data_IF_679585973423
#
_entry.id   IF_679585973423
#
_cell.length_a   1.000
_cell.length_b   1.000
_cell.length_c   1.000
_cell.angle_alpha   90.00
_cell.angle_beta   90.00
_cell.angle_gamma   90.00
#
_symmetry.space_group_name_H-M   'P 1'
#
loop_
_entity.id
_entity.type
_entity.pdbx_description
1 polymer ?
#
# COMPACT_ATOMS: atom_id res chain seq x y z
N UNK A 1 -45.18 -14.50 6.29
CA UNK A 1 -44.55 -13.85 5.46
C UNK A 1 -44.69 -12.44 5.71
N UNK A 2 -43.91 -12.18 6.62
CA UNK A 2 -42.93 -10.36 7.06
C UNK A 2 -43.19 -9.87 5.47
N UNK A 3 -43.37 -8.56 5.62
CA UNK A 3 -43.45 -7.67 4.74
C UNK A 3 -41.90 -7.17 4.58
N UNK A 4 -41.01 -7.67 3.78
CA UNK A 4 -39.27 -6.89 3.76
C UNK A 4 -40.22 -5.46 3.90
N UNK A 5 -39.02 -4.93 4.81
CA UNK A 5 -39.12 -3.65 4.53
C UNK A 5 -38.70 -2.79 3.51
N UNK A 6 -38.84 -1.62 3.07
CA UNK A 6 -38.70 -0.80 2.37
C UNK A 6 -37.52 -0.28 2.32
N UNK A 7 -36.55 -0.33 1.17
CA UNK A 7 -35.28 -0.02 1.05
C UNK A 7 -34.95 1.37 1.92
N UNK A 8 -34.28 1.82 2.68
CA UNK A 8 -34.47 3.14 3.68
C UNK A 8 -33.94 4.32 2.15
N UNK A 9 -34.74 5.35 1.89
CA UNK A 9 -34.08 5.79 0.82
C UNK A 9 -32.49 6.35 0.80
N UNK A 10 -32.22 7.09 1.69
CA UNK A 10 -30.87 7.58 1.87
C UNK A 10 -29.53 5.70 1.56
N UNK A 11 -30.04 4.96 1.35
CA UNK A 11 -29.11 4.00 0.64
C UNK A 11 -29.00 3.71 -1.02
N UNK A 12 -30.03 3.99 -1.12
CA UNK A 12 -30.60 3.82 -2.36
C UNK A 12 -29.62 5.17 -3.21
N UNK A 13 -29.63 6.64 -2.54
CA UNK A 13 -29.19 7.63 -2.88
C UNK A 13 -27.50 7.35 -2.66
N UNK A 14 -26.87 6.48 -1.83
CA UNK A 14 -25.66 6.27 -1.41
C UNK A 14 -25.19 5.44 -2.56
N UNK A 15 -25.78 4.02 -3.42
CA UNK A 15 -25.36 3.40 -4.47
C UNK A 15 -25.49 3.84 -5.62
N UNK A 16 -26.14 5.36 -5.82
CA UNK A 16 -25.50 5.90 -7.10
C UNK A 16 -24.64 7.49 -6.84
N UNK A 17 -24.13 7.14 -5.66
CA UNK A 17 -22.67 8.26 -5.91
C UNK A 17 -21.46 7.73 -6.48
N UNK A 18 -21.29 7.88 -7.36
CA UNK A 18 -19.60 7.77 -7.93
C UNK A 18 -18.49 7.70 -6.87
N UNK A 19 -18.27 6.33 -6.18
CA UNK A 19 -17.29 6.17 -5.31
C UNK A 19 -15.85 6.37 -5.94
N UNK A 20 -15.19 7.32 -5.71
CA UNK A 20 -13.91 7.60 -6.96
C UNK A 20 -12.99 6.33 -6.47
N UNK A 21 -12.63 5.66 -7.37
CA UNK A 21 -11.39 4.49 -7.39
C UNK A 21 -9.93 5.29 -7.28
N UNK A 22 -9.84 4.98 -6.08
CA UNK A 22 -8.18 5.24 -5.76
C UNK A 22 -7.43 4.79 -6.81
N UNK A 23 -6.81 5.94 -7.46
CA UNK A 23 -5.77 6.04 -8.16
C UNK A 23 -4.52 5.93 -8.00
N UNK A 24 -3.50 4.55 -8.08
CA UNK A 24 -2.39 4.23 -7.19
C UNK A 24 -1.50 5.25 -7.94
N UNK A 25 -0.16 5.92 -7.10
CA UNK A 25 0.77 6.74 -7.95
C UNK A 25 1.23 5.75 -8.82
N UNK A 26 2.00 6.05 -10.14
CA UNK A 26 2.80 5.44 -10.75
C UNK A 26 3.76 5.75 -10.12
N UNK A 27 4.77 4.28 -10.05
CA UNK A 27 5.69 4.09 -9.42
C UNK A 27 6.95 4.37 -10.39
N UNK A 28 7.96 5.19 -10.31
CA UNK A 28 9.11 5.70 -10.74
C UNK A 28 10.27 4.98 -10.52
N UNK A 29 11.53 5.30 -10.69
CA UNK A 29 12.86 4.94 -10.57
C UNK A 29 12.98 4.60 -9.55
N UNK A 30 12.86 5.51 -8.49
CA UNK A 30 13.22 5.91 -6.98
C UNK A 30 12.42 4.84 -5.91
N UNK A 31 11.24 4.53 -6.66
CA UNK A 31 10.15 3.65 -5.74
C UNK A 31 10.76 2.58 -5.67
N UNK A 32 11.26 1.67 -6.91
CA UNK A 32 11.96 0.61 -7.28
C UNK A 32 12.82 0.06 -6.70
N UNK A 33 13.93 0.80 -6.44
CA UNK A 33 14.93 0.93 -5.70
C UNK A 33 14.94 1.50 -4.15
N UNK A 34 14.10 1.71 -3.38
CA UNK A 34 13.28 2.19 -1.96
C UNK A 34 14.18 3.23 -1.51
N UNK A 35 14.58 3.95 -2.33
CA UNK A 35 15.24 5.54 -2.12
C UNK A 35 14.53 6.53 -2.40
N UNK A 36 13.78 6.73 -2.19
CA UNK A 36 12.59 7.99 -2.35
C UNK A 36 12.94 9.03 -1.58
N UNK A 37 13.06 8.69 -0.62
CA UNK A 37 13.38 10.04 0.70
C UNK A 37 14.58 10.31 1.27
N UNK A 38 16.05 9.61 0.11
CA UNK A 38 17.38 9.33 0.94
C UNK A 38 17.87 10.44 0.62
N UNK A 39 18.42 11.90 1.34
CA UNK A 39 19.02 13.09 1.03
C UNK A 39 20.03 12.95 0.20
N UNK A 40 21.01 12.06 0.34
CA UNK A 40 21.68 11.60 -0.70
C UNK A 40 21.62 11.36 -1.96
N UNK A 41 20.61 10.24 -2.35
CA UNK A 41 20.26 9.84 -3.58
C UNK A 41 19.55 10.75 -4.10
N UNK A 42 18.60 11.81 -3.72
CA UNK A 42 18.32 13.13 -4.33
C UNK A 42 19.42 14.32 -4.66
N UNK A 43 20.16 14.53 -3.98
CA UNK A 43 20.80 15.26 -4.45
C UNK A 43 21.92 14.63 -5.72
N UNK A 44 21.79 13.39 -5.40
CA UNK A 44 22.95 13.02 -6.63
C UNK A 44 21.85 13.01 -7.79
N UNK A 45 20.56 12.52 -7.99
CA UNK A 45 19.49 13.23 -8.90
C UNK A 45 19.40 14.57 -9.17
N UNK A 46 19.77 15.35 -8.65
CA UNK A 46 20.10 16.98 -8.46
C UNK A 46 21.34 16.93 -9.85
N UNK A 47 22.40 16.51 -8.84
CA UNK A 47 23.76 16.77 -9.96
C UNK A 47 23.86 16.54 -10.91
N UNK A 48 22.83 15.18 -11.24
CA UNK A 48 22.76 14.63 -12.63
C UNK A 48 22.27 15.55 -13.66
N UNK A 49 20.99 16.11 -13.13
CA UNK A 49 20.31 17.38 -13.75
C UNK A 49 21.06 18.74 -14.27
N UNK A 50 22.06 19.12 -12.97
CA UNK A 50 22.80 20.02 -13.30
C UNK A 50 24.13 20.12 -13.63
N UNK A 51 24.44 18.97 -14.19
CA UNK A 51 25.94 18.54 -14.75
C UNK A 51 25.76 18.33 -16.31
N UNK A 52 26.08 19.66 -16.87
CA UNK A 52 26.13 19.90 -18.14
C UNK A 52 26.53 19.08 -19.31
N UNK A 53 27.48 18.10 -18.63
CA UNK A 53 27.78 16.80 -19.74
C UNK A 53 26.90 15.67 -19.66
N UNK A 54 25.84 15.22 -18.57
CA UNK A 54 25.16 14.77 -18.63
C UNK A 54 23.75 15.16 -19.26
N UNK A 55 23.25 16.42 -18.84
CA UNK A 55 22.34 17.00 -19.67
C UNK A 55 22.11 18.35 -19.65
N UNK A 56 22.44 18.65 -20.83
CA UNK A 56 23.28 20.18 -20.84
C UNK A 56 21.98 21.18 -21.05
N UNK A 57 20.88 20.65 -21.71
CA UNK A 57 19.78 21.59 -21.70
C UNK A 57 18.42 21.83 -20.17
N UNK A 58 18.89 20.87 -19.41
CA UNK A 58 18.21 20.48 -18.08
C UNK A 58 18.85 20.86 -17.24
N UNK A 59 20.41 21.14 -17.12
CA UNK A 59 21.37 21.67 -16.88
C UNK A 59 21.19 23.28 -16.67
N UNK A 60 20.95 23.65 -17.67
CA UNK A 60 20.52 25.27 -18.21
C UNK A 60 19.30 25.66 -17.45
N UNK A 61 18.29 24.65 -17.55
CA UNK A 61 17.08 24.85 -17.23
C UNK A 61 16.95 24.99 -15.46
N UNK A 62 17.26 24.24 -14.68
CA UNK A 62 17.87 23.58 -13.34
C UNK A 62 17.88 24.64 -12.85
N UNK A 63 19.61 25.74 -13.67
CA UNK A 63 20.18 26.50 -12.93
C UNK A 63 19.33 27.74 -12.73
N UNK A 64 19.07 27.95 -14.03
CA UNK A 64 18.02 29.16 -14.51
C UNK A 64 17.06 28.98 -13.35
N UNK A 65 16.03 27.89 -13.11
CA UNK A 65 14.99 27.95 -12.32
C UNK A 65 15.84 28.27 -10.94
N UNK A 66 16.54 27.72 -10.27
CA UNK A 66 16.93 28.24 -9.20
C UNK A 66 17.49 29.38 -8.74
N UNK A 67 17.68 30.58 -9.90
CA UNK A 67 18.11 31.46 -10.02
C UNK A 67 17.24 32.73 -9.95
N UNK A 68 16.04 32.43 -10.73
CA UNK A 68 14.70 32.71 -10.67
C UNK A 68 14.15 32.99 -9.11
N UNK A 69 14.07 31.95 -8.29
CA UNK A 69 13.86 31.74 -6.79
C UNK A 69 15.14 32.41 -5.94
N UNK A 70 16.30 32.55 -5.88
CA UNK A 70 17.31 33.21 -5.41
C UNK A 70 17.45 34.57 -4.93
N UNK A 71 17.44 35.18 -6.18
CA UNK A 71 17.94 36.42 -6.37
C UNK A 71 16.83 37.43 -6.02
N UNK A 72 15.22 37.10 -5.84
CA UNK A 72 14.12 37.92 -5.27
C UNK A 72 14.20 37.99 -4.10
N UNK A 73 14.66 36.48 -3.55
CA UNK A 73 14.30 36.40 -2.12
C UNK A 73 15.87 36.74 -1.29
N UNK A 74 17.27 36.96 -1.74
CA UNK A 74 17.97 37.80 -1.49
C UNK A 74 17.97 39.48 -1.58
N UNK A 75 16.91 39.58 -2.41
CA UNK A 75 16.99 41.11 -2.76
C UNK A 75 15.79 41.87 -1.47
N UNK A 76 15.09 40.70 -1.20
CA UNK A 76 13.71 41.03 -0.52
C UNK A 76 14.71 41.42 0.83
N UNK A 77 15.99 40.63 1.28
CA UNK A 77 16.94 41.32 2.39
C UNK A 77 17.92 42.08 2.29
N UNK A 78 17.92 42.94 1.20
CA UNK A 78 18.50 44.04 1.21
C UNK A 78 19.80 43.41 0.68
N UNK A 79 20.07 42.01 0.07
CA UNK A 79 21.46 42.06 -0.19
C UNK A 79 21.62 42.01 -1.75
N UNK A 80 22.52 42.71 -1.90
CA UNK A 80 22.58 42.77 -3.33
C UNK A 80 23.89 41.85 -3.64
N UNK A 81 23.61 40.49 -4.43
CA UNK A 81 24.73 39.43 -5.08
C UNK A 81 25.02 39.70 -6.69
N UNK A 82 26.09 39.32 -7.06
CA UNK A 82 26.86 39.49 -8.40
C UNK A 82 27.07 38.09 -8.62
N UNK A 83 25.96 37.12 -8.60
CA UNK A 83 26.38 36.16 -9.18
C UNK A 83 26.40 35.68 -10.53
N UNK A 84 28.02 34.99 -10.66
CA UNK A 84 28.15 34.71 -12.25
C UNK A 84 28.92 33.65 -12.08
N UNK A 85 27.91 32.62 -12.37
CA UNK A 85 28.68 30.92 -12.35
C UNK A 85 29.22 30.73 -13.47
N UNK A 86 28.84 31.39 -14.65
CA UNK A 86 29.85 30.58 -16.12
C UNK A 86 29.88 29.98 -15.93
N UNK A 87 31.06 28.95 -16.36
CA UNK A 87 30.94 27.28 -16.47
C UNK A 87 31.18 27.15 -14.59
N UNK A 88 30.49 26.17 -14.16
CA UNK A 88 30.18 25.66 -12.96
C UNK A 88 29.95 24.38 -12.83
N UNK A 89 30.65 23.70 -11.65
CA UNK A 89 30.37 22.42 -10.70
C UNK A 89 29.42 21.87 -10.07
N UNK A 90 29.24 20.78 -9.83
CA UNK A 90 28.57 20.26 -8.85
C UNK A 90 29.28 19.40 -7.88
N UNK A 91 29.80 19.91 -6.45
CA UNK A 91 30.14 19.13 -5.86
C UNK A 91 29.13 18.39 -4.89
N UNK A 92 28.83 17.11 -4.78
CA UNK A 92 28.40 16.90 -3.33
C UNK A 92 29.23 16.23 -2.07
N UNK A 93 28.37 16.45 -1.11
CA UNK A 93 29.41 15.71 0.25
C UNK A 93 30.30 16.50 0.39
N UNK A 94 30.44 18.02 0.27
CA UNK A 94 32.02 18.85 0.45
C UNK A 94 32.51 18.76 1.88
N UNK A 95 33.30 18.37 2.73
CA UNK A 95 33.52 18.41 3.44
C UNK A 95 33.83 19.48 4.43
N UNK A 96 33.42 20.14 5.53
CA UNK A 96 33.89 21.48 6.28
C UNK A 96 34.84 21.25 7.48
N UNK A 97 35.10 22.06 8.33
CA UNK A 97 35.31 21.87 9.92
C UNK A 97 34.53 21.05 10.85
N UNK A 98 33.18 21.14 10.56
CA UNK A 98 31.87 20.70 11.49
C UNK A 98 31.14 19.82 10.53
N UNK A 99 31.09 19.56 9.52
CA UNK A 99 30.26 18.83 8.93
C UNK A 99 30.24 19.06 7.36
N UNK A 100 29.60 18.87 6.88
CA UNK A 100 29.28 18.38 5.21
C UNK A 100 28.00 19.08 4.81
N UNK A 101 29.12 19.80 3.56
CA UNK A 101 27.61 20.35 2.44
C UNK A 101 27.23 19.70 1.47
N UNK A 102 25.83 19.33 1.71
CA UNK A 102 25.01 18.17 1.07
C UNK A 102 25.32 18.99 -0.74
N UNK A 103 25.27 19.95 -1.25
CA UNK A 103 25.62 19.99 -2.29
C UNK A 103 25.92 21.66 -2.72
N UNK A 104 27.10 21.85 -3.16
CA UNK A 104 27.74 23.32 -3.81
C UNK A 104 27.68 23.02 -5.21
N UNK A 105 26.87 24.23 -5.43
CA UNK A 105 27.30 24.93 -7.16
C UNK A 105 28.30 25.52 -7.49
N UNK A 106 29.49 25.31 -7.83
CA UNK A 106 30.83 26.71 -7.69
C UNK A 106 31.17 27.05 -9.21
N UNK A 107 31.96 27.94 -9.37
CA UNK A 107 32.55 28.13 -10.43
C UNK A 107 33.84 28.77 -9.63
N UNK A 108 35.28 28.20 -9.65
CA UNK A 108 36.72 29.04 -8.91
C UNK A 108 37.16 29.80 -9.99
N UNK A 109 36.67 30.03 -11.47
CA UNK A 109 37.27 31.20 -11.87
C UNK A 109 36.44 32.41 -11.77
N UNK A 110 35.40 32.25 -11.36
CA UNK A 110 34.42 33.34 -10.83
C UNK A 110 34.18 34.34 -9.93
N UNK A 111 35.06 32.72 -8.86
CA UNK A 111 34.28 32.83 -7.02
C UNK A 111 33.56 33.20 -6.55
N UNK A 112 32.39 32.54 -7.49
CA UNK A 112 30.74 32.03 -6.96
C UNK A 112 30.70 31.02 -6.50
N UNK A 113 29.37 30.64 -5.36
CA UNK A 113 29.12 29.52 -5.02
C UNK A 113 27.43 29.78 -4.31
N UNK A 114 26.73 28.42 -4.64
CA UNK A 114 25.75 28.57 -4.04
C UNK A 114 25.94 27.09 -2.92
N UNK A 115 25.45 27.44 -1.80
CA UNK A 115 26.34 26.55 -0.88
C UNK A 115 24.06 25.86 -0.53
N UNK A 116 24.45 24.50 -0.78
CA UNK A 116 22.74 24.18 -0.59
C UNK A 116 22.63 22.84 -0.03
N UNK A 117 22.00 22.75 1.50
CA UNK A 117 21.75 21.73 2.60
C UNK A 117 20.63 21.39 2.32
N UNK A 118 20.64 20.53 2.07
CA UNK A 118 19.00 19.32 1.84
C UNK A 118 18.16 19.19 2.99
N UNK A 119 17.48 18.43 2.73
CA UNK A 119 16.47 17.95 4.14
C UNK A 119 15.29 17.49 3.32
N UNK A 120 15.11 15.92 3.67
CA UNK A 120 13.62 15.36 3.24
C UNK A 120 13.31 14.57 4.43
N UNK A 121 12.52 15.15 5.40
CA UNK A 121 11.84 14.79 6.69
C UNK A 121 12.42 14.96 7.67
N UNK A 122 13.92 15.74 7.77
CA UNK A 122 14.62 15.70 8.88
C UNK A 122 14.56 17.15 8.83
N UNK A 123 14.93 17.91 10.41
CA UNK A 123 15.17 18.77 11.51
C UNK A 123 16.65 19.30 10.27
N UNK A 124 17.15 20.61 10.38
CA UNK A 124 17.60 21.40 10.16
C UNK A 124 18.70 21.78 11.09
N UNK A 125 19.64 21.14 12.06
CA UNK A 125 20.28 20.88 12.96
C UNK A 125 22.03 21.18 12.53
N UNK A 126 22.06 21.69 10.99
CA UNK A 126 23.45 21.79 10.61
C UNK A 126 23.97 23.27 10.87
N UNK A 127 25.62 22.89 10.86
CA UNK A 127 25.96 24.52 11.38
C UNK A 127 26.31 25.34 10.39
N UNK A 128 25.23 26.02 9.66
CA UNK A 128 25.19 26.52 8.19
C UNK A 128 26.13 27.96 8.57
N UNK A 129 26.94 28.40 9.58
CA UNK A 129 27.97 29.28 9.83
C UNK A 129 29.05 28.87 9.01
N UNK A 130 29.33 27.48 9.99
CA UNK A 130 30.86 26.55 9.62
C UNK A 130 30.72 26.51 7.61
N UNK A 131 29.67 25.99 6.91
CA UNK A 131 29.74 26.02 5.66
C UNK A 131 29.58 27.37 5.27
N UNK A 132 29.02 28.22 5.60
CA UNK A 132 29.28 29.70 4.68
C UNK A 132 31.05 29.87 4.85
N UNK A 133 31.78 29.38 5.91
CA UNK A 133 32.85 30.47 6.12
C UNK A 133 34.26 29.05 5.73
N UNK A 134 33.59 27.85 5.14
CA UNK A 134 34.36 27.04 4.64
C UNK A 134 34.47 27.28 3.08
N UNK A 135 33.93 28.36 2.48
CA UNK A 135 33.86 28.81 0.97
C UNK A 135 34.48 30.21 1.29
N UNK A 136 35.55 30.18 0.86
CA UNK A 136 36.96 31.23 0.97
C UNK A 136 36.76 32.07 -1.10
N UNK A 137 34.89 32.48 -0.30
CA UNK A 137 34.66 33.36 -2.15
C UNK A 137 34.17 34.45 -1.77
N UNK A 138 33.95 36.10 -1.69
CA UNK A 138 33.52 36.96 -1.56
C UNK A 138 32.04 36.57 -0.91
N UNK A 139 31.86 37.62 -0.18
CA UNK A 139 30.13 37.37 0.48
C UNK A 139 28.95 37.75 -0.58
N UNK A 140 29.21 38.66 -1.52
CA UNK A 140 28.11 39.21 -2.11
C UNK A 140 28.15 38.30 -3.64
N UNK A 141 28.96 37.03 -3.67
CA UNK A 141 29.11 36.09 -4.80
C UNK A 141 29.15 34.64 -4.09
N UNK A 142 28.61 34.53 -2.88
CA UNK A 142 27.86 33.32 -2.48
C UNK A 142 26.50 33.72 -2.04
N UNK A 143 25.71 32.80 -2.48
CA UNK A 143 24.07 32.36 -1.76
C UNK A 143 24.41 31.40 -0.52
N UNK A 144 23.80 30.99 0.10
CA UNK A 144 23.22 30.22 0.77
C UNK A 144 21.59 29.38 0.68
N UNK A 145 21.45 28.12 0.81
CA UNK A 145 19.73 27.66 0.51
C UNK A 145 20.17 26.70 1.50
N UNK A 146 18.62 26.36 1.83
CA UNK A 146 18.15 25.22 2.65
C UNK A 146 16.73 24.83 1.88
N UNK A 147 17.33 23.36 0.98
CA UNK A 147 16.47 22.73 0.00
C UNK A 147 15.28 22.11 1.06
N UNK A 148 14.04 22.31 1.08
CA UNK A 148 13.32 20.85 1.70
C UNK A 148 12.02 20.66 1.18
N UNK A 149 11.42 19.94 2.07
CA UNK A 149 10.31 19.29 1.58
C UNK A 149 9.15 20.44 1.39
N UNK A 150 9.39 21.50 2.83
CA UNK A 150 7.95 22.16 3.05
C UNK A 150 8.80 23.53 3.58
N UNK A 151 8.61 25.12 3.29
CA UNK A 151 9.70 26.35 3.80
C UNK A 151 9.88 26.19 5.17
N UNK A 152 11.08 26.40 5.24
CA UNK A 152 11.68 27.39 6.79
C UNK A 152 11.64 28.07 7.08
N UNK A 153 11.32 28.42 8.10
CA UNK A 153 10.86 29.52 8.86
C UNK A 153 12.44 30.62 8.97
N UNK A 154 12.32 31.66 9.35
CA UNK A 154 13.99 32.32 9.67
C UNK A 154 14.33 32.52 10.75
N UNK A 155 14.14 31.78 11.91
CA UNK A 155 14.01 31.42 12.77
C UNK A 155 14.60 29.75 13.05
N UNK A 156 14.40 28.85 11.98
CA UNK A 156 14.94 27.50 12.12
C UNK A 156 15.89 27.95 11.08
N UNK A 157 16.40 28.83 10.26
CA UNK A 157 17.44 28.82 8.89
C UNK A 157 18.62 29.35 10.45
N UNK A 158 18.55 30.68 10.91
CA UNK A 158 19.09 31.13 11.78
C UNK A 158 20.80 31.77 11.24
N UNK A 159 20.54 32.22 9.70
CA UNK A 159 21.93 32.45 9.28
C UNK A 159 20.81 33.31 8.17
N UNK A 160 21.84 34.74 8.31
CA UNK A 160 21.34 35.95 7.40
C UNK A 160 21.43 35.53 5.74
N UNK A 161 22.55 34.88 5.43
CA UNK A 161 23.26 34.32 4.01
C UNK A 161 21.96 32.94 3.38
N UNK A 162 21.39 32.51 4.22
CA UNK A 162 20.60 31.71 3.54
C UNK A 162 18.97 31.75 3.58
N UNK A 163 18.70 31.51 2.41
CA UNK A 163 17.11 31.38 2.36
C UNK A 163 16.59 29.89 2.26
N UNK A 164 15.16 30.18 2.59
CA UNK A 164 14.25 28.79 2.36
C UNK A 164 14.13 28.44 0.65
N UNK A 165 13.83 27.19 0.31
CA UNK A 165 13.50 27.06 -0.99
C UNK A 165 12.87 25.53 -1.16
N UNK A 166 11.79 25.47 -1.55
CA UNK A 166 11.45 23.96 -1.59
C UNK A 166 12.07 23.03 -2.64
N UNK A 167 11.92 21.80 -2.68
CA UNK A 167 11.97 21.16 -3.77
C UNK A 167 10.96 20.67 -5.28
N UNK A 168 9.54 21.32 -4.05
CA UNK A 168 8.35 21.68 -5.29
C UNK A 168 8.74 23.18 -6.10
N UNK A 169 9.18 23.96 -5.34
CA UNK A 169 8.95 25.40 -6.23
C UNK A 169 10.07 25.16 -7.42
N UNK A 170 11.50 24.84 -6.68
CA UNK A 170 12.19 24.74 -7.32
C UNK A 170 12.04 23.80 -8.81
N UNK A 171 11.47 22.75 -8.66
CA UNK A 171 11.34 22.10 -9.65
C UNK A 171 9.90 22.53 -10.20
N UNK A 172 8.79 23.17 -9.98
CA UNK A 172 7.46 23.85 -10.43
C UNK A 172 8.69 24.78 -11.47
N UNK A 173 9.60 25.44 -10.77
CA UNK A 173 10.31 26.81 -11.92
C UNK A 173 10.53 26.58 -13.22
N UNK A 174 11.25 25.28 -12.98
CA UNK A 174 11.92 24.53 -14.47
C UNK A 174 10.58 23.79 -15.22
N UNK A 175 9.84 23.23 -14.80
CA UNK A 175 8.82 22.95 -15.59
C UNK A 175 7.72 23.99 -16.51
N UNK A 176 7.56 25.05 -15.33
CA UNK A 176 6.47 26.38 -15.91
C UNK A 176 7.80 27.06 -17.04
N UNK A 177 8.79 26.94 -17.25
CA UNK A 177 9.84 27.10 -17.98
C UNK A 177 9.51 26.67 -19.63
N UNK A 178 8.72 25.51 -19.72
CA UNK A 178 9.24 24.82 -20.44
C UNK A 178 10.04 23.90 -20.87
N UNK A 179 9.55 22.37 -21.00
CA UNK A 179 10.73 20.92 -21.05
C UNK A 179 11.04 21.02 -22.48
N UNK A 180 12.15 20.92 -22.65
CA UNK A 180 12.84 21.09 -24.34
C UNK A 180 11.73 19.87 -25.16
N UNK A 181 11.06 20.11 -26.61
CA UNK A 181 10.80 18.86 -26.77
C UNK A 181 11.81 17.49 -27.15
N UNK A 182 13.32 18.37 -27.30
CA UNK A 182 14.22 17.23 -28.36
C UNK A 182 14.98 17.02 -26.97
N UNK A 183 14.64 16.89 -25.90
CA UNK A 183 15.32 16.08 -24.41
C UNK A 183 15.53 14.90 -24.90
N UNK A 184 16.59 14.00 -24.86
CA UNK A 184 16.72 12.54 -24.88
C UNK A 184 15.73 11.72 -24.26
N UNK A 185 15.07 11.28 -24.70
CA UNK A 185 13.83 10.56 -23.98
C UNK A 185 14.16 10.02 -22.44
N UNK A 186 15.46 9.42 -21.99
CA UNK A 186 15.99 9.11 -20.97
C UNK A 186 15.66 10.12 -19.98
N UNK A 187 16.08 11.44 -20.44
CA UNK A 187 16.27 12.27 -19.45
C UNK A 187 15.42 12.92 -19.28
N UNK A 188 14.13 12.84 -20.19
CA UNK A 188 12.70 13.59 -20.02
C UNK A 188 11.92 12.51 -18.88
N UNK A 189 12.07 11.16 -18.96
CA UNK A 189 11.65 10.18 -18.04
C UNK A 189 12.11 10.36 -16.63
N UNK A 190 13.52 10.14 -16.52
CA UNK A 190 14.15 10.22 -15.47
C UNK A 190 13.75 11.72 -14.79
N UNK A 191 13.87 12.87 -15.22
CA UNK A 191 13.25 14.20 -14.94
C UNK A 191 11.70 13.78 -14.28
N UNK A 192 10.93 13.57 -15.43
CA UNK A 192 9.49 13.36 -14.80
C UNK A 192 9.58 12.39 -13.37
N UNK A 193 9.86 11.70 -13.68
CA UNK A 193 9.96 10.56 -12.59
C UNK A 193 10.42 11.39 -11.34
N UNK A 194 11.66 11.97 -11.35
CA UNK A 194 12.35 12.95 -10.26
C UNK A 194 11.04 14.45 -9.60
N UNK A 195 10.45 14.82 -10.51
CA UNK A 195 8.94 15.57 -10.44
C UNK A 195 7.59 15.16 -9.90
N UNK A 196 7.08 13.93 -9.92
CA UNK A 196 6.44 13.12 -9.45
C UNK A 196 6.96 12.46 -8.34
N UNK A 197 8.15 11.88 -7.83
CA UNK A 197 8.66 11.93 -6.80
C UNK A 197 8.61 12.84 -5.45
N UNK A 198 9.00 14.35 -6.16
CA UNK A 198 9.35 15.27 -5.02
C UNK A 198 7.75 15.76 -4.74
N UNK A 199 6.90 15.46 -6.06
CA UNK A 199 5.56 16.15 -5.63
C UNK A 199 4.96 15.48 -4.53
N UNK A 200 5.12 13.82 -4.93
CA UNK A 200 4.56 13.10 -3.78
C UNK A 200 4.48 13.29 -2.43
N UNK A 201 6.07 13.63 -1.95
CA UNK A 201 6.52 13.17 -0.90
C UNK A 201 5.65 14.95 -0.19
N UNK A 202 5.51 15.82 -1.20
CA UNK A 202 5.68 16.97 -0.47
C UNK A 202 3.68 17.09 -0.16
N UNK A 203 3.05 16.32 -1.01
CA UNK A 203 1.34 16.45 -1.47
C UNK A 203 0.73 15.42 -0.58
N UNK A 204 1.73 14.51 0.47
CA UNK A 204 0.94 13.66 0.99
C UNK A 204 0.05 13.86 2.47
N UNK A 205 -0.04 14.88 2.65
CA UNK A 205 -1.05 15.83 3.17
C UNK A 205 -2.33 16.47 2.75
N UNK A 206 -2.94 16.24 1.43
CA UNK A 206 -3.62 16.50 0.91
C UNK A 206 -5.08 16.42 0.83
N UNK A 207 -6.16 16.97 0.98
CA UNK A 207 -7.08 16.72 0.34
C UNK A 207 -7.28 16.33 -0.78
N UNK A 208 -7.22 14.75 -1.12
CA UNK A 208 -7.19 14.19 -2.33
C UNK A 208 -9.01 14.33 -2.63
N UNK A 209 -9.41 13.56 -3.45
CA UNK A 209 -11.01 13.25 -3.99
C UNK A 209 -11.45 12.46 -3.25
N UNK A 210 -10.38 11.56 -2.64
CA UNK A 210 -11.20 10.20 -2.29
C UNK A 210 -11.24 9.88 -0.50
N UNK A 211 -10.57 11.28 -0.10
CA UNK A 211 -10.16 11.76 1.22
C UNK A 211 -11.64 12.64 1.51
N UNK A 212 -11.93 13.77 0.63
CA UNK A 212 -12.96 14.57 0.93
C UNK A 212 -14.13 13.66 0.15
N UNK A 213 -14.61 12.70 -0.61
CA UNK A 213 -15.51 11.64 -0.46
C UNK A 213 -16.08 10.82 0.87
N UNK A 214 -15.37 10.51 1.14
CA UNK A 214 -15.37 9.83 2.75
C UNK A 214 -16.07 11.47 3.45
N UNK A 215 -15.19 12.01 3.64
CA UNK A 215 -15.41 12.58 4.54
C UNK A 215 -16.82 13.49 4.58
N UNK A 216 -17.06 13.76 3.01
CA UNK A 216 -18.52 14.19 3.15
C UNK A 216 -19.49 12.87 3.04
N UNK A 217 -19.24 11.84 3.16
CA UNK A 217 -19.75 10.82 2.74
C UNK A 217 -20.13 9.84 3.87
N UNK A 218 -19.46 9.94 5.10
CA UNK A 218 -18.79 9.56 6.40
C UNK A 218 -19.94 8.59 7.15
N UNK A 219 -21.00 9.74 7.15
CA UNK A 219 -22.25 8.39 7.93
C UNK A 219 -22.77 7.74 7.13
N UNK A 220 -23.05 7.90 5.63
CA UNK A 220 -23.45 7.05 4.88
C UNK A 220 -22.22 5.87 4.58
N UNK A 221 -21.16 5.89 4.10
CA UNK A 221 -20.32 4.78 4.21
C UNK A 221 -20.32 3.95 5.91
N UNK A 222 -20.62 4.30 6.77
CA UNK A 222 -19.98 3.63 8.01
C UNK A 222 -21.60 3.13 8.03
N UNK A 223 -22.44 3.88 7.99
CA UNK A 223 -24.05 2.90 8.19
C UNK A 223 -23.77 1.43 6.67
N UNK A 224 -23.55 1.67 5.82
CA UNK A 224 -23.13 0.70 4.57
C UNK A 224 -22.21 -0.57 5.57
N UNK A 225 -21.18 0.22 6.11
CA UNK A 225 -19.99 -0.82 6.50
C UNK A 225 -20.86 -1.31 8.29
N UNK A 226 -21.83 -1.41 8.78
CA UNK A 226 -22.57 -1.36 9.54
C UNK A 226 -23.68 -2.56 8.99
N UNK A 227 -24.31 -2.14 8.49
CA UNK A 227 -25.17 -3.39 7.45
C UNK A 227 -24.42 -4.08 6.68
N UNK A 228 -23.46 -4.44 6.18
CA UNK A 228 -22.28 -5.52 5.76
C UNK A 228 -21.79 -6.16 7.10
N UNK A 229 -21.60 -5.41 8.54
CA UNK A 229 -20.98 -6.52 9.59
C UNK A 229 -22.42 -7.19 10.13
N UNK A 230 -23.47 -6.35 9.81
CA UNK A 230 -24.92 -7.04 10.29
C UNK A 230 -25.16 -8.35 9.84
N UNK A 231 -25.11 -8.45 7.99
CA UNK A 231 -25.09 -9.30 7.38
C UNK A 231 -24.03 -10.40 7.35
N UNK A 232 -22.64 -9.99 7.98
CA UNK A 232 -21.68 -11.33 8.52
C UNK A 232 -22.41 -11.78 9.80
N UNK A 233 -22.80 -10.95 10.95
CA UNK A 233 -23.25 -11.44 11.73
C UNK A 233 -24.80 -12.46 11.80
N UNK A 234 -25.34 -12.27 10.79
CA UNK A 234 -26.67 -13.12 10.68
C UNK A 234 -26.24 -14.80 10.00
N UNK A 235 -25.22 -14.72 8.73
CA UNK A 235 -25.30 -15.53 8.64
C UNK A 235 -23.64 -16.73 9.61
N UNK A 236 -23.04 -16.00 10.29
CA UNK A 236 -22.53 -16.76 11.33
C UNK A 236 -23.88 -17.35 12.11
N UNK A 237 -24.84 -16.16 12.64
CA UNK A 237 -25.74 -17.50 13.45
C UNK A 237 -26.25 -18.35 12.89
N UNK A 238 -26.51 -17.89 11.71
CA UNK A 238 -26.75 -19.45 10.62
C UNK A 238 -26.19 -20.51 10.79
N UNK A 239 -24.60 -20.26 10.79
CA UNK A 239 -23.83 -21.76 10.77
C UNK A 239 -23.94 -22.11 12.42
N UNK A 240 -24.13 -21.18 13.27
CA UNK A 240 -24.22 -21.30 14.71
C UNK A 240 -25.43 -22.74 14.58
N UNK A 241 -26.50 -22.46 14.44
CA UNK A 241 -27.89 -23.26 14.05
C UNK A 241 -27.54 -24.21 13.41
N UNK A 242 -26.29 -24.51 12.64
CA UNK A 242 -26.21 -25.67 12.58
C UNK A 242 -25.41 -26.70 12.91
N UNK A 243 -24.09 -25.76 13.72
CA UNK A 243 -23.29 -26.57 14.35
C UNK A 243 -24.43 -27.26 15.71
N UNK A 244 -25.27 -26.39 16.32
CA UNK A 244 -26.35 -26.60 17.46
C UNK A 244 -27.04 -28.05 16.93
N UNK A 245 -27.39 -28.06 15.70
CA UNK A 245 -28.34 -29.10 15.24
C UNK A 245 -27.22 -30.59 14.90
N UNK A 246 -26.27 -30.01 14.43
CA UNK A 246 -25.08 -31.10 14.18
C UNK A 246 -24.51 -31.45 15.42
N UNK A 247 -24.56 -31.07 16.67
CA UNK A 247 -24.15 -31.17 18.23
C UNK A 247 -22.40 -31.22 18.22
N UNK A 248 -22.05 -30.06 17.62
CA UNK A 248 -20.75 -29.71 17.12
C UNK A 248 -20.66 -28.21 17.66
N UNK A 249 -19.09 -27.95 17.87
CA UNK A 249 -18.95 -26.70 18.01
C UNK A 249 -18.77 -25.63 16.73
N UNK A 250 -19.43 -24.44 16.61
CA UNK A 250 -18.40 -23.53 15.64
C UNK A 250 -17.31 -22.84 16.28
N UNK A 251 -15.78 -22.93 15.70
CA UNK A 251 -14.88 -22.64 15.86
C UNK A 251 -14.68 -21.90 14.96
N UNK A 252 -13.50 -20.64 15.31
CA UNK A 252 -12.73 -19.67 14.56
C UNK A 252 -13.41 -18.05 14.94
N UNK A 253 -13.05 -17.38 14.70
CA UNK A 253 -13.09 -15.53 15.33
C UNK A 253 -12.82 -14.69 14.19
N UNK A 254 -12.68 -15.26 12.71
CA UNK A 254 -12.45 -14.57 11.30
C UNK A 254 -14.04 -14.80 10.70
N UNK A 255 -14.21 -13.09 10.16
CA UNK A 255 -15.54 -13.66 8.80
C UNK A 255 -15.08 -14.15 7.69
N UNK A 256 -13.53 -14.83 7.84
CA UNK A 256 -13.26 -15.33 6.56
C UNK A 256 -13.67 -17.08 7.13
N UNK A 257 -13.65 -17.58 8.21
CA UNK A 257 -13.87 -19.05 7.78
C UNK A 257 -14.39 -19.29 9.54
N UNK A 258 -15.05 -20.40 9.34
CA UNK A 258 -15.96 -21.85 10.43
C UNK A 258 -15.57 -22.85 10.66
N UNK A 259 -15.03 -23.53 11.76
CA UNK A 259 -15.81 -24.97 11.11
C UNK A 259 -16.24 -25.54 12.16
N UNK A 260 -16.74 -26.32 11.77
CA UNK A 260 -18.12 -27.22 12.52
C UNK A 260 -17.07 -28.35 13.05
N UNK A 261 -16.81 -28.17 14.37
CA UNK A 261 -15.95 -29.27 14.90
C UNK A 261 -16.27 -29.82 16.40
N UNK A 262 -16.03 -30.61 16.27
CA UNK A 262 -16.62 -31.02 17.77
C UNK A 262 -15.83 -30.35 18.91
N UNK A 263 -16.55 -30.35 20.56
CA UNK A 263 -16.75 -29.60 21.42
C UNK A 263 -14.96 -29.79 21.92
N UNK A 264 -14.78 -30.42 22.11
CA UNK A 264 -13.16 -31.00 22.33
C UNK A 264 -11.70 -30.66 21.47
N UNK A 265 -12.62 -30.24 20.04
CA UNK A 265 -11.23 -29.79 18.75
C UNK A 265 -10.58 -31.03 18.39
N UNK A 266 -10.94 -32.44 18.60
CA UNK A 266 -10.22 -33.67 18.41
C UNK A 266 -10.09 -33.81 17.18
N UNK A 267 -11.57 -33.96 16.41
CA UNK A 267 -12.06 -34.51 15.41
C UNK A 267 -11.28 -34.51 14.04
N UNK A 268 -10.39 -35.11 13.30
CA UNK A 268 -9.30 -35.00 12.22
C UNK A 268 -9.66 -35.00 11.09
N UNK A 269 -10.91 -34.33 11.07
CA UNK A 269 -12.09 -35.06 9.61
C UNK A 269 -13.05 -34.26 10.02
N UNK A 270 -13.49 -32.86 10.05
CA UNK A 270 -14.36 -31.91 10.51
C UNK A 270 -14.71 -30.97 8.62
N UNK A 271 -15.89 -29.89 9.22
CA UNK A 271 -16.28 -29.13 7.97
C UNK A 271 -15.93 -27.88 8.43
N UNK A 272 -15.42 -27.37 7.07
CA UNK A 272 -15.25 -25.72 7.33
C UNK A 272 -16.42 -24.64 6.14
N UNK A 273 -16.66 -23.86 6.29
CA UNK A 273 -17.75 -22.80 5.68
C UNK A 273 -17.23 -21.59 5.64
N UNK A 274 -17.17 -20.92 4.56
CA UNK A 274 -16.50 -19.09 3.97
C UNK A 274 -17.33 -18.55 4.27
N UNK A 275 -17.93 -17.78 5.36
CA UNK A 275 -19.09 -16.23 5.49
C UNK A 275 -18.79 -15.65 4.75
N UNK A 276 -17.61 -15.46 4.37
CA UNK A 276 -17.43 -13.91 3.59
C UNK A 276 -17.91 -14.62 1.81
N UNK A 277 -17.60 -15.79 1.77
CA UNK A 277 -18.28 -16.21 -0.11
C UNK A 277 -19.28 -16.11 0.24
N UNK A 278 -20.46 -16.31 1.25
CA UNK A 278 -21.60 -16.27 1.19
C UNK A 278 -22.23 -14.73 0.83
N UNK A 279 -21.52 -14.02 2.03
CA UNK A 279 -21.89 -12.50 1.67
C UNK A 279 -21.41 -11.78 0.41
N UNK A 280 -20.36 -12.13 -0.01
CA UNK A 280 -19.70 -11.27 -1.25
C UNK A 280 -20.23 -11.88 -2.65
N UNK A 281 -20.91 -13.31 -2.79
CA UNK A 281 -21.18 -13.86 -3.65
C UNK A 281 -22.92 -13.98 -4.02
N UNK A 282 -23.62 -13.38 -3.06
CA UNK A 282 -24.93 -13.24 -2.91
C UNK A 282 -25.84 -15.16 -2.91
N UNK A 283 -24.88 -15.51 -1.55
CA UNK A 283 -25.27 -17.19 -1.82
C UNK A 283 -24.98 -18.53 -2.09
N UNK A 284 -23.70 -18.16 -2.55
CA UNK A 284 -22.58 -19.24 -2.86
C UNK A 284 -22.10 -19.72 -1.40
N UNK A 285 -22.63 -20.99 -1.26
CA UNK A 285 -22.06 -21.74 0.29
C UNK A 285 -21.04 -22.85 -0.35
N UNK A 286 -19.62 -22.68 0.16
CA UNK A 286 -18.78 -23.66 0.10
C UNK A 286 -18.44 -24.50 1.70
N UNK A 287 -18.91 -25.95 1.31
CA UNK A 287 -18.65 -26.88 2.63
C UNK A 287 -17.59 -27.81 1.96
N UNK A 288 -16.61 -27.26 2.75
CA UNK A 288 -15.32 -28.06 2.66
C UNK A 288 -15.02 -28.96 3.69
N UNK A 289 -14.97 -30.11 3.24
CA UNK A 289 -14.24 -31.24 4.24
C UNK A 289 -12.63 -30.89 4.37
N UNK A 290 -12.35 -30.91 5.59
CA UNK A 290 -11.41 -30.61 6.36
C UNK A 290 -10.58 -31.91 7.10
N UNK A 291 -9.23 -32.06 6.60
CA UNK A 291 -8.38 -32.49 7.56
C UNK A 291 -7.15 -31.97 8.55
N UNK A 292 -6.95 -32.68 9.29
CA UNK A 292 -5.62 -32.06 10.43
C UNK A 292 -5.43 -33.36 11.23
N UNK A 293 -4.18 -32.73 11.77
CA UNK A 293 -3.36 -33.56 12.44
C UNK A 293 -2.72 -34.61 11.73
N UNK A 294 -2.79 -35.01 12.03
CA UNK A 294 -2.79 -37.35 12.05
C UNK A 294 -3.37 -37.64 10.60
N UNK A 295 -4.67 -36.80 10.08
CA UNK A 295 -5.10 -37.46 8.93
C UNK A 295 -4.25 -36.41 7.77
N UNK A 296 -3.75 -35.73 7.74
CA UNK A 296 -3.00 -34.71 7.28
C UNK A 296 -2.00 -35.25 5.98
N UNK A 297 -1.10 -36.31 6.68
CA UNK A 297 -0.38 -37.43 6.04
C UNK A 297 -1.02 -38.31 4.80
N UNK A 298 -2.37 -38.74 4.98
CA UNK A 298 -3.09 -39.83 4.46
C UNK A 298 -3.85 -39.02 3.49
N UNK A 299 -3.91 -37.71 3.19
CA UNK A 299 -4.85 -36.85 2.27
C UNK A 299 -4.50 -37.29 0.38
N UNK A 300 -3.71 -38.11 0.44
CA UNK A 300 -3.89 -38.51 -1.16
C UNK A 300 -4.44 -39.76 -1.01
N UNK A 301 -4.22 -40.95 -0.06
CA UNK A 301 -5.23 -41.93 -0.06
C UNK A 301 -6.57 -42.35 0.33
N UNK A 302 -6.73 -40.82 1.23
CA UNK A 302 -7.91 -40.07 1.64
C UNK A 302 -9.06 -39.70 0.30
N UNK A 303 -8.44 -38.44 -0.52
CA UNK A 303 -8.64 -38.64 -1.71
C UNK A 303 -8.85 -39.36 -2.78
N UNK A 304 -8.25 -40.95 -3.05
CA UNK A 304 -8.50 -41.89 -3.88
C UNK A 304 -9.63 -42.29 -3.38
N UNK A 305 -9.74 -42.74 -1.99
CA UNK A 305 -11.02 -43.04 -1.55
C UNK A 305 -12.37 -42.55 -1.97
N UNK A 306 -12.64 -40.91 -1.87
CA UNK A 306 -13.21 -40.56 -2.18
C UNK A 306 -14.09 -41.06 -3.79
N UNK A 307 -13.19 -40.58 -4.55
CA UNK A 307 -13.64 -40.82 -6.20
C UNK A 307 -14.26 -41.76 -6.27
N UNK A 308 -14.35 -43.26 -5.37
CA UNK A 308 -14.59 -44.77 -4.84
C UNK A 308 -16.08 -44.56 -4.94
N UNK A 309 -16.55 -43.34 -4.01
CA UNK A 309 -18.16 -43.19 -3.44
C UNK A 309 -18.53 -42.04 -4.55
N UNK A 310 -19.65 -43.36 -4.44
CA UNK A 310 -20.76 -42.59 -6.16
C UNK A 310 -21.34 -41.39 -5.21
N UNK A 311 -20.59 -40.04 -5.53
CA UNK A 311 -21.21 -38.75 -4.77
C UNK A 311 -21.42 -37.91 -6.19
N UNK A 312 -22.62 -37.25 -6.14
CA UNK A 312 -22.67 -35.78 -7.25
C UNK A 312 -21.50 -35.28 -8.15
N UNK A 313 -21.72 -35.27 -9.26
CA UNK A 313 -20.52 -34.20 -9.62
C UNK A 313 -20.37 -33.05 -9.59
N UNK A 314 -20.68 -32.65 -8.53
CA UNK A 314 -20.61 -30.95 -7.82
C UNK A 314 -19.22 -30.54 -6.76
N UNK A 315 -18.46 -32.15 -6.97
CA UNK A 315 -17.09 -31.85 -6.38
C UNK A 315 -16.20 -31.79 -6.67
N UNK A 316 -15.19 -30.47 -5.59
CA UNK A 316 -13.99 -30.11 -6.00
C UNK A 316 -12.78 -30.93 -5.11
N UNK A 317 -11.68 -31.24 -5.96
CA UNK A 317 -10.45 -31.69 -5.01
C UNK A 317 -9.96 -29.82 -4.20
N UNK A 318 -10.26 -29.99 -2.90
CA UNK A 318 -9.25 -29.20 -1.72
C UNK A 318 -7.61 -28.98 -2.33
N UNK A 319 -7.50 -27.76 -2.60
CA UNK A 319 -6.13 -27.47 -2.64
C UNK A 319 -5.33 -26.47 -1.83
N UNK A 320 -5.93 -26.08 -0.95
CA UNK A 320 -5.53 -25.26 -0.32
C UNK A 320 -5.29 -25.78 1.45
N UNK A 321 -4.10 -25.79 2.22
CA UNK A 321 -3.46 -26.59 3.26
C UNK A 321 -1.85 -26.44 3.55
N UNK A 322 -1.73 -26.64 5.01
CA UNK A 322 -0.18 -26.37 5.18
C UNK A 322 -0.26 -28.06 6.21
N UNK A 323 1.18 -28.17 6.86
CA UNK A 323 1.70 -29.02 7.46
C UNK A 323 0.60 -29.85 8.92
N UNK A 324 -0.94 -28.62 9.03
CA UNK A 324 -1.39 -28.92 10.04
C UNK A 324 -2.82 -29.17 9.93
N UNK A 325 -3.59 -28.88 8.78
CA UNK A 325 -4.56 -28.72 8.02
C UNK A 325 -4.40 -28.71 6.47
N UNK A 326 -5.55 -29.02 5.74
CA UNK A 326 -5.66 -29.60 4.48
C UNK A 326 -7.09 -29.76 3.97
N UNK A 327 -7.72 -29.09 2.66
CA UNK A 327 -8.98 -29.16 2.48
C UNK A 327 -8.66 -30.14 1.88
N UNK A 328 -9.84 -31.09 1.53
CA UNK A 328 -9.72 -32.61 0.97
C UNK A 328 -10.76 -32.09 -0.23
N UNK A 329 -11.69 -31.75 0.16
CA UNK A 329 -13.04 -31.94 -0.50
C UNK A 329 -14.03 -30.57 -0.25
N UNK A 330 -14.15 -30.27 -1.84
CA UNK A 330 -15.48 -28.25 -1.62
C UNK A 330 -16.82 -29.16 -2.30
N UNK A 331 -17.27 -29.13 -1.28
CA UNK A 331 -19.00 -28.90 -1.87
C UNK A 331 -19.61 -27.84 -1.72
N UNK A 332 -20.31 -27.24 -3.16
CA UNK A 332 -20.48 -25.77 -3.14
C UNK A 332 -22.24 -26.25 -3.66
N UNK A 333 -22.91 -25.23 -2.91
CA UNK A 333 -24.48 -24.93 -3.10
C UNK A 333 -24.84 -23.58 -3.18
N UNK A 334 -25.44 -23.17 -3.92
CA UNK A 334 -25.89 -21.96 -3.97
C UNK A 334 -27.23 -21.41 -3.68
N UNK A 335 -27.59 -20.84 -2.26
CA UNK A 335 -28.75 -20.33 -1.88
C UNK A 335 -29.37 -19.10 -2.53
N UNK A 336 -30.61 -18.84 -2.68
CA UNK A 336 -31.11 -17.72 -2.87
C UNK A 336 -31.13 -16.67 -1.82
N UNK A 337 -31.09 -15.14 -2.31
CA UNK A 337 -31.31 -14.36 -1.54
C UNK A 337 -32.64 -14.44 -0.82
N UNK A 338 -33.80 -14.50 -1.03
CA UNK A 338 -35.39 -15.01 -1.00
C UNK A 338 -34.82 -16.07 0.39
N UNK A 339 -34.43 -17.58 0.47
CA UNK A 339 -34.18 -18.39 1.34
C UNK A 339 -33.32 -18.21 2.27
N UNK A 340 -33.01 -16.95 2.83
CA UNK A 340 -31.46 -17.07 3.38
C UNK A 340 -32.05 -17.00 4.61
N UNK A 341 -33.21 -17.05 5.11
CA UNK A 341 -33.82 -17.29 6.21
C UNK A 341 -33.57 -19.15 6.77
N UNK A 342 -33.96 -19.87 5.97
CA UNK A 342 -33.31 -20.85 5.70
C UNK A 342 -32.20 -21.55 5.28
N UNK A 343 -31.14 -20.46 5.35
CA UNK A 343 -29.60 -21.19 5.29
C UNK A 343 -29.44 -22.03 6.04
N UNK A 344 -29.54 -21.98 7.36
CA UNK A 344 -28.90 -23.39 8.25
C UNK A 344 -29.48 -24.75 7.76
N UNK A 345 -30.70 -24.51 7.52
CA UNK A 345 -31.83 -25.61 6.96
C UNK A 345 -30.92 -26.43 6.01
N UNK A 346 -30.35 -25.34 4.49
CA UNK A 346 -29.87 -25.91 3.22
C UNK A 346 -28.26 -26.44 3.42
N UNK A 347 -27.97 -25.62 4.49
CA UNK A 347 -25.97 -26.23 4.92
C UNK A 347 -26.45 -27.70 5.61
N UNK A 348 -27.16 -27.81 6.59
CA UNK A 348 -27.40 -28.62 7.24
C UNK A 348 -28.25 -30.52 6.70
N UNK A 349 -28.76 -30.02 5.75
CA UNK A 349 -29.33 -31.23 5.22
C UNK A 349 -28.33 -31.51 3.95
N UNK A 350 -27.94 -30.65 3.21
CA UNK A 350 -26.25 -30.83 2.25
C UNK A 350 -25.37 -31.77 3.47
N UNK A 351 -24.97 -31.45 4.41
CA UNK A 351 -24.51 -32.06 5.65
C UNK A 351 -25.04 -33.45 5.82
N UNK A 352 -25.83 -33.52 6.03
CA UNK A 352 -26.42 -34.65 6.44
C UNK A 352 -27.20 -35.69 5.32
N UNK A 353 -27.59 -35.34 4.47
CA UNK A 353 -27.96 -36.03 3.26
C UNK A 353 -26.73 -36.46 2.51
N UNK A 354 -25.70 -35.88 2.43
CA UNK A 354 -24.53 -36.41 1.18
C UNK A 354 -23.29 -36.44 2.31
N UNK A 355 -22.61 -34.77 2.80
CA UNK A 355 -21.18 -34.72 3.41
C UNK A 355 -20.58 -36.01 4.88
N UNK A 356 -21.88 -36.39 5.30
CA UNK A 356 -21.86 -37.06 6.83
C UNK A 356 -21.50 -38.12 6.19
N UNK A 357 -21.78 -38.95 5.41
CA UNK A 357 -21.58 -40.41 4.84
C UNK A 357 -20.06 -40.63 4.37
N UNK A 358 -20.28 -39.44 3.52
CA UNK A 358 -18.03 -39.43 2.89
C UNK A 358 -17.53 -39.54 4.21
N UNK A 359 -17.56 -38.46 5.02
CA UNK A 359 -16.66 -38.29 6.24
C UNK A 359 -17.13 -39.67 7.71
N UNK A 360 -17.60 -40.41 7.46
CA UNK A 360 -17.37 -41.49 7.84
C UNK A 360 -16.63 -42.73 6.90
N UNK A 361 -17.14 -42.45 5.56
CA UNK A 361 -16.30 -43.43 4.53
C UNK A 361 -15.01 -43.17 5.46
N UNK A 362 -14.62 -41.86 5.30
CA UNK A 362 -12.94 -41.34 5.35
C UNK A 362 -12.44 -41.54 6.81
N UNK A 363 -13.16 -42.13 8.09
CA UNK A 363 -13.06 -42.16 9.42
C UNK A 363 -12.70 -43.86 9.31
N UNK A 364 -13.50 -43.99 8.77
CA UNK A 364 -13.51 -46.11 8.79
C UNK A 364 -12.09 -46.15 7.77
N UNK A 365 -11.55 -45.78 7.11
CA UNK A 365 -10.65 -45.93 5.42
C UNK A 365 -9.26 -45.35 6.76
N UNK A 366 -9.27 -44.27 6.82
CA UNK A 366 -8.35 -43.77 8.52
C UNK A 366 -7.55 -44.81 9.38
N UNK A 367 -8.76 -45.26 9.78
CA UNK A 367 -8.80 -46.36 10.73
C UNK A 367 -7.89 -47.78 10.47
N UNK A 368 -8.29 -48.17 9.03
CA UNK A 368 -7.42 -48.96 8.36
C UNK A 368 -5.93 -48.52 8.02
N UNK A 369 -6.01 -47.39 7.76
CA UNK A 369 -4.56 -46.91 7.11
C UNK A 369 -3.41 -46.85 8.55
N UNK A 370 -3.91 -46.52 9.67
CA UNK A 370 -2.86 -46.22 11.21
C UNK A 370 -2.61 -47.84 11.19
N UNK A 371 -3.36 -48.69 11.33
CA UNK A 371 -3.49 -50.35 11.81
C UNK A 371 -2.40 -50.96 10.86
N UNK A 372 -2.41 -50.59 9.58
CA UNK A 372 -1.10 -50.91 8.94
C UNK A 372 0.23 -50.30 9.22
N UNK A 373 0.29 -49.40 9.45
CA UNK A 373 1.09 -49.09 9.73
C UNK A 373 1.97 -48.81 11.17
N UNK A 374 0.97 -49.15 12.12
CA UNK A 374 1.67 -49.60 13.86
C UNK A 374 1.84 -51.54 13.41
N UNK A 375 1.61 -51.99 12.33
CA UNK A 375 1.98 -53.51 12.19
C UNK A 375 2.94 -53.90 11.56
N UNK A 376 3.38 -52.56 11.52
CA UNK A 376 4.57 -52.93 10.12
C UNK A 376 5.93 -52.16 10.76
#
# INVERSE_FOLDING_TARGET
MSEAQPIPQNLIEFLQLDIPTPRPRERGFLDVVDHTTRETTICNVYRYFLDRSSSPKLSELMFDGLMEMLKPAFEAKNMKKEMDLGDFEVQLERFTSKGRIDMLIHSEANQCAIIIEAKIYHHLNNNLHDYWTAIDYPEHRKMGVVLGLYPYKPEQINHPHFVSVTHNDWLSQVVQRGIPHDLPVKDFIYFKDFVNNMDHLTHSNEMTPDVLFYLKNADKINRASQTRHATYEFVIGQLQTVADKLEVTLNGSSIHWRNLWDKENQEVIYFTVYPNEIVETAGTVQIIIELSGEAVPFKDELWEKIKTVQIEHSLAKGGNGNAHFQQLLIKTIHVQPTEFDKLSDHIYDEITGNLNAVRQTLYGFLEELKKKEDGS
#
